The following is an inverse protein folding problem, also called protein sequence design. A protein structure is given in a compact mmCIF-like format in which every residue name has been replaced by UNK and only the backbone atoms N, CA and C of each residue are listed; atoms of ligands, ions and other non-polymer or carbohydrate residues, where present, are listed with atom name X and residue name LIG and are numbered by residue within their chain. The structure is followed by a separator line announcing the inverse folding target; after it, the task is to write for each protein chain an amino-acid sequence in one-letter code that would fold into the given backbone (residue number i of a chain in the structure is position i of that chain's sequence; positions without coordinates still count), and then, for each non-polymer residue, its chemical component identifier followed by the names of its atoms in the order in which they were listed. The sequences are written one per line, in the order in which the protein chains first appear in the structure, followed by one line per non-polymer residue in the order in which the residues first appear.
data_IF_019440517564
#
_entry.id   IF_019440517564
#
_cell.length_a   1.000
_cell.length_b   1.000
_cell.length_c   1.000
_cell.angle_alpha   90.00
_cell.angle_beta   90.00
_cell.angle_gamma   90.00
#
_symmetry.space_group_name_H-M   'P 1'
#
loop_
_entity.id
_entity.type
_entity.pdbx_description
1 polymer ?
#
# COMPACT_ATOMS: atom_id res chain seq x y z
N UNK A 1 -29.55 3.10 -32.22
CA UNK A 1 -31.09 2.86 -32.60
C UNK A 1 -30.40 4.27 -33.46
N UNK A 2 -29.95 4.89 -34.50
CA UNK A 2 -30.09 4.49 -35.69
C UNK A 2 -30.65 6.12 -36.42
N UNK A 3 -30.20 6.61 -37.25
CA UNK A 3 -30.81 7.17 -38.10
C UNK A 3 -31.03 8.90 -37.49
N UNK A 4 -29.77 9.69 -38.04
CA UNK A 4 -29.93 11.07 -38.58
C UNK A 4 -28.41 11.31 -39.57
N UNK A 5 -28.44 10.75 -40.20
CA UNK A 5 -28.08 10.87 -41.93
C UNK A 5 -29.07 11.13 -42.59
N UNK A 6 -29.33 12.42 -42.30
CA UNK A 6 -30.51 12.72 -43.46
C UNK A 6 -30.17 14.32 -43.47
N UNK A 7 -30.15 14.42 -44.50
CA UNK A 7 -29.76 16.24 -45.06
C UNK A 7 -28.89 16.47 -44.63
N UNK A 8 -27.35 16.20 -44.77
CA UNK A 8 -26.34 17.07 -45.80
C UNK A 8 -27.58 17.50 -47.19
N UNK A 9 -28.07 19.10 -47.39
CA UNK A 9 -28.04 19.45 -48.36
C UNK A 9 -29.56 20.43 -48.63
N UNK A 10 -29.94 21.36 -48.03
CA UNK A 10 -30.43 22.03 -48.75
C UNK A 10 -29.78 23.22 -49.01
N UNK A 11 -29.28 23.88 -49.95
CA UNK A 11 -28.92 25.32 -50.17
C UNK A 11 -29.17 26.46 -49.52
N UNK A 12 -28.07 27.57 -49.01
CA UNK A 12 -27.73 28.59 -50.04
C UNK A 12 -27.14 29.79 -49.13
N UNK A 13 -26.22 30.04 -50.10
CA UNK A 13 -25.55 31.44 -49.94
C UNK A 13 -25.96 32.40 -48.91
N UNK A 14 -25.19 32.07 -47.92
CA UNK A 14 -24.50 33.47 -47.38
C UNK A 14 -23.55 33.73 -46.99
N UNK A 15 -22.43 34.35 -47.79
CA UNK A 15 -21.14 35.18 -47.94
C UNK A 15 -21.00 36.02 -46.79
N UNK A 16 -21.18 35.64 -45.67
CA UNK A 16 -21.17 36.57 -44.75
C UNK A 16 -19.71 36.13 -43.60
N UNK A 17 -18.97 36.88 -43.34
CA UNK A 17 -17.94 36.41 -42.39
C UNK A 17 -18.31 36.03 -40.76
N UNK A 18 -19.40 36.66 -40.83
CA UNK A 18 -20.17 36.43 -39.26
C UNK A 18 -20.60 35.20 -38.63
N UNK A 19 -20.70 34.46 -39.48
CA UNK A 19 -21.47 32.79 -39.58
C UNK A 19 -20.40 31.56 -39.46
N UNK A 20 -19.53 31.96 -40.28
CA UNK A 20 -18.38 31.14 -39.45
C UNK A 20 -17.76 31.60 -38.16
N UNK A 21 -17.58 32.39 -37.79
CA UNK A 21 -17.09 33.22 -35.87
C UNK A 21 -18.50 32.70 -35.52
N UNK A 22 -19.62 32.77 -35.27
CA UNK A 22 -20.68 32.17 -34.66
C UNK A 22 -20.59 30.32 -34.94
N UNK A 23 -19.96 29.80 -35.84
CA UNK A 23 -19.92 28.49 -35.63
C UNK A 23 -18.33 27.45 -35.18
N UNK A 24 -17.35 28.60 -35.61
CA UNK A 24 -16.39 28.51 -34.18
C UNK A 24 -16.60 28.80 -32.87
N UNK A 25 -17.03 29.90 -32.68
CA UNK A 25 -17.74 30.12 -31.25
C UNK A 25 -18.16 28.71 -30.66
N UNK A 26 -19.83 27.93 -31.21
CA UNK A 26 -20.54 27.09 -30.99
C UNK A 26 -19.49 25.64 -30.64
N UNK A 27 -18.28 25.72 -31.37
CA UNK A 27 -17.48 24.41 -31.34
C UNK A 27 -16.47 24.95 -29.90
N UNK A 28 -15.89 25.76 -29.82
CA UNK A 28 -14.94 26.46 -28.74
C UNK A 28 -16.02 26.55 -27.67
N UNK A 29 -17.15 26.83 -27.55
CA UNK A 29 -18.51 26.42 -26.23
C UNK A 29 -18.28 24.65 -25.91
N UNK A 30 -18.09 23.85 -27.16
CA UNK A 30 -18.75 22.50 -26.65
C UNK A 30 -17.24 21.89 -26.12
N UNK A 31 -16.18 22.12 -26.46
CA UNK A 31 -15.01 21.68 -26.02
C UNK A 31 -14.41 22.22 -24.67
N UNK A 32 -14.69 23.50 -24.14
CA UNK A 32 -14.35 24.31 -22.94
C UNK A 32 -16.12 23.09 -21.73
N UNK A 33 -16.36 22.62 -21.65
CA UNK A 33 -17.37 21.98 -20.74
C UNK A 33 -17.21 20.80 -20.10
N UNK A 34 -15.83 20.23 -20.67
CA UNK A 34 -15.12 18.96 -19.51
C UNK A 34 -13.77 19.37 -18.90
N UNK A 35 -13.96 20.42 -18.42
CA UNK A 35 -12.64 20.91 -17.56
C UNK A 35 -13.45 21.09 -16.26
N UNK A 36 -14.45 20.49 -15.87
CA UNK A 36 -14.94 20.38 -14.30
C UNK A 36 -15.42 19.21 -14.23
N UNK A 37 -15.25 18.94 -12.65
CA UNK A 37 -15.54 17.72 -12.20
C UNK A 37 -14.35 16.29 -12.44
N UNK A 38 -13.54 16.83 -11.83
CA UNK A 38 -12.18 15.98 -11.41
C UNK A 38 -12.65 15.76 -9.78
N UNK A 39 -13.40 14.77 -9.80
CA UNK A 39 -13.52 14.66 -7.78
C UNK A 39 -11.82 14.53 -7.42
N UNK A 40 -11.06 15.02 -6.43
CA UNK A 40 -9.95 14.71 -6.36
C UNK A 40 -10.17 13.82 -5.03
N UNK A 41 -10.14 12.77 -5.70
CA UNK A 41 -9.98 11.02 -4.34
C UNK A 41 -8.52 11.50 -3.69
N UNK A 42 -8.43 12.46 -2.80
CA UNK A 42 -7.08 12.24 -2.00
C UNK A 42 -7.33 10.68 -1.49
N UNK A 43 -6.02 9.92 -1.86
CA UNK A 43 -6.00 8.66 -1.41
C UNK A 43 -5.49 8.82 0.05
N UNK A 44 -5.87 8.84 0.99
CA UNK A 44 -5.10 8.96 2.39
C UNK A 44 -4.17 7.96 2.56
N UNK A 45 -2.91 7.89 2.03
CA UNK A 45 -2.20 6.78 2.24
C UNK A 45 -1.62 6.80 3.51
N UNK A 46 -2.34 5.95 4.25
CA UNK A 46 -2.21 5.27 5.50
C UNK A 46 -0.85 4.68 5.70
N UNK A 47 0.53 5.40 5.21
CA UNK A 47 1.86 4.59 5.62
C UNK A 47 1.59 4.24 6.91
N UNK A 48 1.83 2.90 6.92
CA UNK A 48 1.90 2.01 8.24
C UNK A 48 3.16 2.96 9.19
N UNK A 49 3.25 3.56 10.05
CA UNK A 49 4.80 3.98 10.61
C UNK A 49 5.39 2.76 10.67
N UNK A 50 6.32 2.60 10.07
CA UNK A 50 7.24 1.93 9.96
C UNK A 50 8.39 2.21 11.04
N UNK A 51 8.07 0.71 12.04
CA UNK A 51 8.90 0.94 13.45
C UNK A 51 10.20 1.24 13.21
N UNK A 52 11.49 0.49 11.91
CA UNK A 52 12.96 0.77 11.64
C UNK A 52 13.12 2.41 11.51
N UNK A 53 11.96 3.30 10.97
CA UNK A 53 12.42 4.58 11.37
C UNK A 53 13.01 5.39 12.22
N UNK A 54 12.25 5.08 13.62
CA UNK A 54 12.64 5.31 14.75
C UNK A 54 13.07 4.97 15.73
N UNK A 55 13.17 3.15 15.19
CA UNK A 55 14.08 2.06 16.79
C UNK A 55 15.14 2.39 16.10
N UNK A 56 16.41 2.03 16.73
CA UNK A 56 17.83 1.80 16.51
C UNK A 56 18.06 0.54 17.50
N UNK A 57 19.09 -0.45 17.28
CA UNK A 57 19.63 -1.64 18.08
C UNK A 57 18.54 -2.69 18.13
N UNK A 58 18.04 -3.25 16.72
CA UNK A 58 17.33 -3.70 16.38
C UNK A 58 17.73 -4.85 16.16
N UNK A 59 17.79 -6.29 16.61
CA UNK A 59 18.33 -7.34 17.24
C UNK A 59 17.15 -8.78 17.06
N UNK A 60 16.90 -9.79 16.53
CA UNK A 60 16.12 -10.72 16.30
C UNK A 60 16.98 -12.03 16.87
N UNK A 61 16.11 -12.47 17.51
CA UNK A 61 16.70 -13.65 18.56
C UNK A 61 15.25 -14.66 18.29
N UNK A 62 15.29 -15.78 17.50
CA UNK A 62 14.08 -16.91 16.95
C UNK A 62 12.98 -15.72 16.66
N UNK A 63 11.49 -15.76 17.29
CA UNK A 63 10.52 -15.14 17.17
C UNK A 63 10.49 -13.98 18.15
N UNK A 64 11.55 -13.58 18.61
CA UNK A 64 11.43 -12.25 19.87
C UNK A 64 12.18 -10.64 18.82
N UNK A 65 11.43 -10.05 18.70
CA UNK A 65 12.08 -8.55 18.42
C UNK A 65 13.11 -7.28 19.41
N UNK A 66 13.58 -7.25 19.48
CA UNK A 66 14.44 -5.99 20.39
C UNK A 66 14.67 -5.40 20.09
N UNK A 67 14.33 -4.05 20.11
CA UNK A 67 14.79 -2.88 19.40
C UNK A 67 14.26 -1.67 20.40
N UNK A 68 15.43 -0.06 20.34
CA UNK A 68 15.47 0.89 21.42
C UNK A 68 14.70 2.03 20.50
N UNK A 69 13.29 2.01 20.80
CA UNK A 69 12.51 2.86 20.19
C UNK A 69 12.22 4.16 20.64
N UNK A 70 12.39 4.86 19.88
CA UNK A 70 12.01 6.65 20.21
C UNK A 70 10.45 6.54 20.88
N UNK A 71 10.46 7.01 22.14
CA UNK A 71 9.36 7.56 22.79
C UNK A 71 8.69 8.56 22.63
N UNK A 72 9.13 9.44 22.10
CA UNK A 72 9.10 10.96 21.91
C UNK A 72 9.74 12.09 20.88
N UNK A 73 9.08 13.26 20.41
CA UNK A 73 10.55 13.61 19.04
C UNK A 73 11.34 14.30 20.19
N UNK A 74 11.87 14.53 21.33
CA UNK A 74 13.08 14.87 22.20
C UNK A 74 14.25 14.12 21.87
N UNK A 75 13.61 12.50 21.68
CA UNK A 75 15.06 11.54 21.29
C UNK A 75 14.86 10.76 22.63
N UNK A 76 14.10 10.80 23.63
CA UNK A 76 13.96 9.45 24.55
C UNK A 76 13.95 8.20 24.02
N UNK A 77 14.89 7.36 24.02
CA UNK A 77 14.76 5.81 23.76
C UNK A 77 13.60 5.44 24.79
N UNK A 78 13.09 4.30 24.62
CA UNK A 78 12.84 2.89 25.30
C UNK A 78 12.84 2.03 24.91
N UNK A 79 13.91 0.97 25.38
CA UNK A 79 13.98 -0.36 24.57
C UNK A 79 12.37 -1.44 25.41
N UNK A 80 12.23 -1.79 23.74
CA UNK A 80 10.90 -2.56 23.75
C UNK A 80 11.21 -3.88 23.45
N UNK A 81 10.21 -4.87 23.23
CA UNK A 81 10.72 -6.26 23.01
C UNK A 81 9.09 -6.84 22.52
N UNK A 82 9.01 -7.17 21.52
CA UNK A 82 7.79 -7.80 20.76
C UNK A 82 8.39 -9.45 20.37
N UNK A 83 7.31 -10.14 20.91
CA UNK A 83 7.25 -11.72 20.26
C UNK A 83 6.06 -11.37 18.67
N UNK A 84 7.13 -11.79 17.72
CA UNK A 84 6.33 -12.08 16.15
C UNK A 84 5.35 -13.34 16.07
N UNK A 85 4.90 -13.64 17.05
CA UNK A 85 4.27 -14.82 17.22
C UNK A 85 2.90 -13.82 17.30
N UNK A 86 2.64 -12.83 17.53
CA UNK A 86 1.69 -12.04 18.27
C UNK A 86 1.24 -11.16 16.95
N UNK A 87 1.91 -10.71 15.92
CA UNK A 87 1.89 -10.46 14.35
C UNK A 87 2.48 -10.34 13.18
N UNK A 88 2.56 -12.20 13.49
CA UNK A 88 2.75 -12.56 12.19
C UNK A 88 2.19 -14.09 11.92
N UNK A 89 1.60 -13.95 10.92
CA UNK A 89 1.40 -15.87 10.40
C UNK A 89 1.59 -16.18 9.50
N UNK A 90 1.60 -17.49 9.64
CA UNK A 90 1.80 -18.39 8.37
C UNK A 90 0.29 -18.53 7.42
N UNK A 91 0.79 -18.19 6.16
CA UNK A 91 -0.24 -18.37 5.47
C UNK A 91 -0.14 -19.03 3.90
N UNK A 92 -0.63 -20.41 4.42
CA UNK A 92 -0.18 -21.59 3.29
C UNK A 92 1.01 -20.94 2.78
N UNK A 93 2.52 -21.27 3.66
CA UNK A 93 3.55 -21.03 3.20
C UNK A 93 3.85 -20.16 2.86
N UNK A 94 3.40 -18.73 2.99
CA UNK A 94 4.06 -17.57 2.72
C UNK A 94 3.50 -17.07 4.36
N UNK A 95 4.92 -15.80 4.79
CA UNK A 95 4.55 -14.83 5.82
C UNK A 95 3.67 -13.91 5.47
N UNK A 96 2.53 -13.39 6.49
CA UNK A 96 2.05 -12.33 6.64
C UNK A 96 1.85 -11.69 8.04
N UNK A 97 1.38 -10.51 7.59
CA UNK A 97 0.58 -9.62 9.03
C UNK A 97 -0.39 -10.23 9.87
N UNK A 98 -0.43 -10.30 10.80
CA UNK A 98 -1.56 -10.75 11.16
C UNK A 98 -1.79 -11.01 12.90
N UNK A 99 -2.72 -11.10 13.62
CA UNK A 99 -2.96 -10.72 15.04
C UNK A 99 -2.78 -12.58 15.28
N UNK A 100 -2.13 -12.88 16.59
CA UNK A 100 -2.23 -13.99 17.45
C UNK A 100 -1.99 -15.15 16.00
N UNK A 101 -0.68 -14.65 15.40
CA UNK A 101 -0.49 -15.42 13.72
C UNK A 101 0.19 -17.31 14.35
N UNK A 102 0.51 -16.97 15.57
CA UNK A 102 1.32 -18.56 15.63
C UNK A 102 2.80 -18.66 14.91
N UNK A 103 3.26 -17.68 14.58
CA UNK A 103 4.44 -18.12 13.55
C UNK A 103 5.08 -19.39 14.18
N UNK A 104 5.89 -19.53 15.39
CA UNK A 104 6.41 -20.82 16.02
C UNK A 104 5.82 -22.35 15.89
N UNK A 105 4.31 -22.25 15.82
CA UNK A 105 3.58 -23.15 15.37
C UNK A 105 3.92 -24.09 14.21
N UNK A 106 4.41 -23.14 12.91
CA UNK A 106 3.93 -23.59 11.48
C UNK A 106 5.63 -23.04 10.69
N UNK A 107 6.69 -22.38 11.48
CA UNK A 107 7.55 -22.05 10.67
C UNK A 107 8.48 -22.19 11.49
N UNK A 108 9.81 -22.64 10.92
CA UNK A 108 10.85 -23.01 11.59
C UNK A 108 12.13 -22.09 11.10
N UNK A 109 13.18 -22.12 11.32
CA UNK A 109 14.79 -21.41 11.05
C UNK A 109 14.45 -19.74 10.43
N UNK A 110 13.96 -19.29 11.65
CA UNK A 110 13.48 -18.03 10.98
C UNK A 110 14.73 -17.27 11.82
N UNK A 111 15.09 -16.53 11.14
CA UNK A 111 16.32 -15.22 11.38
C UNK A 111 16.14 -13.60 10.45
N UNK A 112 16.13 -13.05 11.67
CA UNK A 112 16.10 -11.93 10.80
C UNK A 112 17.64 -11.52 10.02
N UNK A 113 16.99 -11.13 8.56
CA UNK A 113 18.35 -10.81 7.82
C UNK A 113 17.99 -8.99 7.62
N UNK A 114 19.52 -8.24 7.63
CA UNK A 114 19.70 -6.96 8.08
C UNK A 114 18.96 -6.59 9.49
N UNK A 115 17.67 -5.21 8.97
CA UNK A 115 17.09 -4.67 10.04
C UNK A 115 15.63 -4.95 10.32
N UNK A 116 14.82 -5.23 9.26
CA UNK A 116 13.47 -5.46 8.82
C UNK A 116 12.77 -6.49 8.32
N UNK A 117 13.96 -7.27 8.10
CA UNK A 117 13.25 -8.41 6.66
C UNK A 117 13.49 -10.23 7.51
N UNK A 118 12.50 -10.33 7.88
CA UNK A 118 12.38 -11.23 8.65
C UNK A 118 11.94 -12.72 7.68
N UNK A 119 13.31 -13.56 7.82
CA UNK A 119 13.25 -14.63 6.82
C UNK A 119 12.74 -16.30 7.68
N UNK A 120 12.06 -16.66 7.21
CA UNK A 120 11.21 -17.98 7.71
C UNK A 120 11.19 -19.49 6.77
N UNK A 121 10.99 -20.57 7.27
CA UNK A 121 10.88 -21.72 6.79
C UNK A 121 9.32 -21.82 7.04
N UNK A 122 8.46 -21.88 6.05
CA UNK A 122 6.75 -22.17 6.56
C UNK A 122 6.44 -23.31 6.43
N UNK A 123 5.66 -24.12 7.22
CA UNK A 123 5.09 -25.26 6.40
C UNK A 123 3.86 -24.88 5.19
N UNK A 124 3.99 -25.51 4.07
CA UNK A 124 2.82 -25.47 3.02
C UNK A 124 2.10 -25.62 3.40
N UNK A 125 0.69 -26.06 3.24
CA UNK A 125 -0.86 -26.74 3.02
C UNK A 125 -0.53 -27.71 1.85
N UNK A 126 0.17 -27.37 0.65
CA UNK A 126 -0.22 -28.36 -0.19
C UNK A 126 0.34 -29.60 0.09
N UNK A 127 0.27 -31.03 -0.73
CA UNK A 127 0.15 -32.28 -0.44
C UNK A 127 1.85 -32.39 -0.18
N UNK A 128 2.63 -33.43 1.01
CA UNK A 128 3.72 -33.83 1.12
C UNK A 128 4.39 -32.11 2.36
N UNK A 129 3.39 -31.53 2.73
CA UNK A 129 4.03 -30.59 3.66
C UNK A 129 5.35 -29.95 3.54
N UNK A 130 6.11 -29.65 2.43
CA UNK A 130 7.44 -29.08 1.89
C UNK A 130 7.14 -27.64 3.53
N UNK A 131 8.34 -27.36 3.67
CA UNK A 131 8.65 -26.13 4.69
C UNK A 131 9.16 -24.99 3.10
N UNK A 132 8.63 -24.09 2.47
CA UNK A 132 8.93 -23.10 1.96
C UNK A 132 9.56 -21.95 2.42
N UNK A 133 11.08 -21.80 2.18
CA UNK A 133 11.42 -20.34 2.24
C UNK A 133 10.57 -19.08 2.10
N UNK A 134 10.27 -18.17 2.96
CA UNK A 134 9.59 -17.18 3.13
C UNK A 134 10.51 -15.87 3.73
N UNK A 135 10.33 -14.65 3.20
CA UNK A 135 10.25 -13.35 3.64
C UNK A 135 9.06 -12.43 3.90
N UNK A 136 9.10 -11.89 4.89
CA UNK A 136 8.62 -10.81 4.96
C UNK A 136 9.23 -9.20 5.41
N UNK A 137 8.98 -8.01 5.30
CA UNK A 137 9.75 -6.74 5.49
C UNK A 137 8.15 -6.28 6.88
N UNK A 138 8.98 -6.83 8.03
CA UNK A 138 8.98 -5.82 9.35
C UNK A 138 7.80 -4.80 9.22
N UNK A 139 8.27 -4.11 8.47
CA UNK A 139 7.90 -2.49 8.65
C UNK A 139 6.45 -2.60 8.05
N UNK A 140 6.40 -3.68 7.31
CA UNK A 140 4.60 -4.09 7.41
C UNK A 140 3.57 -3.75 8.52
N UNK A 141 3.93 -4.94 9.41
CA UNK A 141 3.20 -5.08 10.38
C UNK A 141 3.66 -4.90 12.03
N UNK A 142 4.55 -4.04 12.21
CA UNK A 142 5.27 -3.72 13.34
C UNK A 142 5.33 -1.96 13.00
N UNK A 143 4.85 -1.03 14.02
CA UNK A 143 4.98 0.24 14.58
C UNK A 143 5.89 0.06 15.54
N UNK A 144 6.19 1.72 15.72
CA UNK A 144 6.68 2.04 17.06
C UNK A 144 5.44 2.65 17.48
N UNK A 145 5.05 2.46 18.74
CA UNK A 145 4.28 3.80 19.50
C UNK A 145 4.55 4.04 21.15
N UNK A 146 5.14 5.44 20.42
CA UNK A 146 5.64 5.95 21.82
C UNK A 146 6.69 5.48 22.43
N UNK A 147 7.78 4.71 22.01
CA UNK A 147 8.62 3.67 22.08
C UNK A 147 8.02 2.02 22.77
N UNK A 148 7.61 1.63 22.54
CA UNK A 148 6.80 0.38 22.29
C UNK A 148 6.25 -0.52 21.11
N UNK A 149 6.70 -1.23 20.39
CA UNK A 149 6.93 -1.85 19.71
C UNK A 149 5.31 -3.15 19.84
N UNK A 150 4.89 -2.58 18.25
CA UNK A 150 3.87 -3.19 18.38
C UNK A 150 3.03 -3.73 17.13
N UNK A 151 2.07 -4.31 16.81
CA UNK A 151 1.17 -4.39 15.73
C UNK A 151 -0.73 -4.23 15.83
#
# INVERSE_FOLDING_TARGET
MSSCYFFFIQQASSNTSSTKLIFYIFIMQFFMKCLALLPLFTMAVSGASKFADTCQNIEGRGTQIRADCRENEHGQYRTSTLDLNRCIKNNKGGLKCGKNGELSASCIHCSLRGHTELECMCRNVKEGHPYVRTNIDLNKCISNNHGELGC
#
